data_IF_311015653668
#
_entry.id   IF_311015653668
#
_cell.length_a   1.000
_cell.length_b   1.000
_cell.length_c   1.000
_cell.angle_alpha   90.00
_cell.angle_beta   90.00
_cell.angle_gamma   90.00
#
_symmetry.space_group_name_H-M   'P 1'
#
loop_
_entity.id
_entity.type
_entity.pdbx_description
1 polymer ?
#
# COMPACT_ATOMS: atom_id res chain seq x y z
N UNK A 1 2.63 14.88 6.77
CA UNK A 1 1.33 14.17 6.30
C UNK A 1 2.33 13.13 5.54
N UNK A 2 2.07 11.70 5.48
CA UNK A 2 2.37 10.92 4.73
C UNK A 2 0.89 10.12 4.10
N UNK A 3 1.36 9.73 2.89
CA UNK A 3 0.49 8.99 1.59
C UNK A 3 1.29 7.53 1.36
N UNK A 4 -0.02 6.32 1.62
CA UNK A 4 0.54 5.17 0.92
C UNK A 4 0.32 4.87 -0.50
N UNK A 5 0.86 5.17 -1.55
CA UNK A 5 1.25 4.56 -2.83
C UNK A 5 0.71 3.07 -3.08
N UNK A 6 0.07 3.18 -4.03
CA UNK A 6 -0.54 1.58 -4.32
C UNK A 6 -0.10 0.91 -5.82
N UNK A 7 0.21 0.33 -5.87
CA UNK A 7 0.35 -0.01 -7.54
C UNK A 7 0.32 -1.26 -7.77
N UNK A 8 -0.90 -1.07 -8.27
CA UNK A 8 -2.28 -2.51 -8.79
C UNK A 8 -2.03 -2.94 -9.75
N UNK A 9 -0.86 -3.81 -9.36
CA UNK A 9 -0.97 -5.29 -10.53
C UNK A 9 -2.16 -6.19 -10.55
N UNK A 10 -2.06 -7.12 -11.53
CA UNK A 10 -3.09 -8.67 -11.44
C UNK A 10 -2.83 -9.25 -10.80
N UNK A 11 -1.18 -9.37 -11.09
CA UNK A 11 -0.11 -10.73 -9.85
C UNK A 11 0.28 -10.32 -8.75
N UNK A 12 0.77 -8.90 -8.74
CA UNK A 12 1.38 -8.32 -7.40
C UNK A 12 1.03 -7.01 -7.24
N UNK A 13 0.50 -6.09 -5.81
CA UNK A 13 0.18 -4.77 -5.39
C UNK A 13 1.87 -3.89 -4.50
N UNK A 14 2.28 -3.73 -5.57
CA UNK A 14 3.54 -2.49 -4.98
C UNK A 14 3.00 -1.66 -3.72
N UNK A 15 3.28 -2.00 -2.74
CA UNK A 15 2.83 -0.65 -1.97
C UNK A 15 4.14 0.39 -1.47
N UNK A 16 4.11 1.63 -1.56
CA UNK A 16 5.23 2.39 -1.27
C UNK A 16 4.78 3.81 -0.21
N UNK A 17 5.34 4.53 0.58
CA UNK A 17 5.29 4.85 1.21
C UNK A 17 6.04 6.48 1.34
N UNK A 18 5.42 7.45 1.08
CA UNK A 18 5.47 8.73 1.28
C UNK A 18 6.58 9.48 2.42
N UNK A 19 7.81 10.36 1.92
CA UNK A 19 8.25 11.13 2.99
C UNK A 19 7.45 12.30 3.53
N UNK A 20 7.33 13.19 4.83
CA UNK A 20 6.88 13.42 5.37
C UNK A 20 6.33 14.88 4.51
N UNK A 21 7.42 15.52 3.59
CA UNK A 21 6.77 16.39 2.73
C UNK A 21 6.08 15.82 1.15
N UNK A 22 5.42 14.53 1.24
CA UNK A 22 4.79 13.70 -0.04
C UNK A 22 5.27 13.82 -1.06
N UNK A 23 6.75 14.21 -1.51
CA UNK A 23 7.91 14.25 -2.80
C UNK A 23 8.75 13.10 -2.97
N UNK A 24 9.26 12.10 -2.46
CA UNK A 24 9.55 11.42 -1.76
C UNK A 24 8.99 9.42 -2.28
N UNK A 25 9.01 8.76 -2.45
CA UNK A 25 8.07 7.70 -2.22
C UNK A 25 9.12 6.29 -1.94
N UNK A 26 9.24 5.99 -1.08
CA UNK A 26 10.34 4.53 -1.01
C UNK A 26 9.66 3.28 -1.01
N UNK A 27 9.72 2.52 -1.43
CA UNK A 27 9.24 1.14 -1.40
C UNK A 27 9.34 0.16 -0.24
N UNK A 28 7.62 -0.01 0.16
CA UNK A 28 7.20 -0.49 1.57
C UNK A 28 7.26 -2.24 1.37
N UNK A 29 6.56 -2.64 0.66
CA UNK A 29 6.08 -3.69 0.27
C UNK A 29 5.47 -4.43 -0.63
N UNK A 30 5.18 -5.51 -0.97
CA UNK A 30 4.75 -6.29 -2.07
C UNK A 30 3.62 -7.32 -1.98
N UNK A 31 2.60 -7.10 -1.85
CA UNK A 31 1.69 -8.45 -1.83
C UNK A 31 1.23 -9.29 -3.15
N UNK A 32 0.92 -10.60 -2.84
CA UNK A 32 0.78 -11.16 -4.06
C UNK A 32 -0.66 -11.41 -3.89
N UNK A 33 -1.36 -11.46 -4.87
CA UNK A 33 -2.94 -11.69 -5.45
C UNK A 33 -2.79 -12.94 -5.95
N UNK A 34 -4.11 -13.71 -4.87
CA UNK A 34 -4.54 -14.75 -5.64
C UNK A 34 -5.34 -15.04 -6.50
N UNK A 35 -4.81 -16.18 -7.69
CA UNK A 35 -5.87 -16.29 -8.85
C UNK A 35 -7.32 -16.16 -8.25
N UNK A 36 -7.69 -15.65 -9.17
CA UNK A 36 -9.34 -15.62 -9.05
C UNK A 36 -9.92 -15.49 -7.74
N UNK A 37 -9.11 -14.29 -6.90
CA UNK A 37 -9.64 -13.79 -5.94
C UNK A 37 -9.64 -12.04 -5.73
N UNK A 38 -10.43 -11.14 -4.92
CA UNK A 38 -10.22 -10.03 -5.20
C UNK A 38 -8.88 -9.95 -4.16
N UNK A 39 -8.46 -8.65 -4.34
CA UNK A 39 -6.87 -8.45 -3.80
C UNK A 39 -7.52 -8.09 -2.32
N UNK A 40 -6.30 -8.34 -1.74
CA UNK A 40 -6.38 -8.15 -0.11
C UNK A 40 -6.10 -6.77 0.62
N UNK A 41 -7.53 -5.81 -0.04
CA UNK A 41 -7.76 -4.79 0.74
C UNK A 41 -7.63 -5.14 2.56
N UNK A 42 -8.23 -5.91 2.92
CA UNK A 42 -7.70 -6.14 4.34
C UNK A 42 -6.61 -5.42 4.85
N UNK A 43 -5.36 -6.29 4.40
CA UNK A 43 -3.70 -6.56 4.66
C UNK A 43 -3.54 -4.76 3.82
N UNK A 44 -3.96 -4.15 3.05
CA UNK A 44 -4.05 -2.76 2.86
C UNK A 44 -4.35 -2.34 3.80
N UNK A 45 -4.96 -2.40 4.30
CA UNK A 45 -5.90 -1.21 5.62
C UNK A 45 -4.84 -1.38 6.70
N UNK A 46 -4.31 -3.03 7.24
CA UNK A 46 -3.75 -3.15 8.27
C UNK A 46 -2.61 -2.25 8.11
N UNK A 47 -1.74 -2.13 6.76
CA UNK A 47 -0.38 -1.91 6.72
C UNK A 47 -0.91 -0.44 6.66
N UNK A 48 -1.82 0.21 6.55
CA UNK A 48 -1.92 2.05 6.98
C UNK A 48 -2.08 2.24 7.74
N UNK A 49 -2.70 1.22 8.92
CA UNK A 49 -3.28 1.27 9.94
C UNK A 49 -1.65 1.71 10.91
N UNK A 50 -0.82 0.51 10.67
CA UNK A 50 0.55 -0.36 11.34
C UNK A 50 1.72 1.23 10.79
N UNK A 51 1.55 2.16 10.02
CA UNK A 51 2.01 3.12 9.50
C UNK A 51 1.75 4.58 9.34
N UNK A 52 0.30 4.63 10.66
CA UNK A 52 -0.18 5.75 11.21
C UNK A 52 -1.04 6.79 10.00
N UNK A 53 -1.17 5.69 8.76
CA UNK A 53 -1.78 6.50 8.01
C UNK A 53 -3.36 6.82 8.11
N UNK A 54 -3.97 7.94 8.27
CA UNK A 54 -5.43 7.97 8.28
C UNK A 54 -6.47 7.63 6.84
N UNK A 55 -7.30 7.21 7.10
CA UNK A 55 -8.43 7.02 5.94
C UNK A 55 -9.42 8.18 5.88
N UNK A 56 -9.40 8.76 5.01
CA UNK A 56 -10.30 9.86 4.75
C UNK A 56 -11.93 9.14 4.38
#
# INVERSE_FOLDING_TARGET
MRVLGIDYGLRRIGLALSDPTETIATPLDTLVRRRGKRAPLSKIESIATEKGLSTW
#
